data_IF_183922770606
#
_entry.id   IF_183922770606
#
_cell.length_a   1.000
_cell.length_b   1.000
_cell.length_c   1.000
_cell.angle_alpha   90.00
_cell.angle_beta   90.00
_cell.angle_gamma   90.00
#
_symmetry.space_group_name_H-M   'P 1'
#
loop_
_entity.id
_entity.type
_entity.pdbx_description
1 polymer ?
#
# COMPACT_ATOMS: atom_id res chain seq x y z
N UNK A 1 -13.08 -15.73 20.38
CA UNK A 1 -13.53 -16.26 19.87
C UNK A 1 -14.74 -16.46 18.63
N UNK A 2 -15.45 -14.84 19.33
CA UNK A 2 -16.68 -14.79 17.94
C UNK A 2 -16.17 -14.16 16.75
N UNK A 3 -15.13 -13.20 17.07
CA UNK A 3 -15.02 -12.05 15.35
C UNK A 3 -14.18 -13.12 14.90
N UNK A 4 -13.07 -13.84 14.75
CA UNK A 4 -12.53 -14.78 14.06
C UNK A 4 -13.83 -15.80 13.36
N UNK A 5 -14.89 -16.01 13.73
CA UNK A 5 -15.74 -17.28 12.92
C UNK A 5 -16.66 -16.38 11.71
N UNK A 6 -16.81 -14.84 12.16
CA UNK A 6 -17.41 -14.01 11.27
C UNK A 6 -16.31 -13.41 10.03
N UNK A 7 -14.74 -13.50 10.46
CA UNK A 7 -14.27 -13.61 9.80
C UNK A 7 -14.04 -14.50 8.68
N UNK A 8 -13.63 -15.65 9.31
CA UNK A 8 -14.16 -17.01 8.10
C UNK A 8 -14.68 -16.79 7.39
N UNK A 9 -16.38 -16.60 8.27
CA UNK A 9 -17.60 -17.05 7.20
C UNK A 9 -17.33 -16.24 5.99
N UNK A 10 -16.86 -14.45 5.99
CA UNK A 10 -16.82 -13.56 5.00
C UNK A 10 -15.43 -14.25 3.83
N UNK A 11 -14.27 -14.66 4.63
CA UNK A 11 -13.17 -15.47 3.64
C UNK A 11 -13.73 -16.05 2.97
N UNK A 12 -14.80 -17.34 3.44
CA UNK A 12 -15.06 -17.67 2.93
C UNK A 12 -16.33 -17.90 1.60
N UNK A 13 -17.38 -16.77 2.32
CA UNK A 13 -17.96 -16.12 0.93
C UNK A 13 -17.31 -15.37 -0.07
N UNK A 14 -16.16 -15.03 0.21
CA UNK A 14 -16.00 -13.68 -1.13
C UNK A 14 -15.03 -15.22 -1.68
N UNK A 15 -14.30 -16.05 -1.03
CA UNK A 15 -14.13 -17.35 -2.13
C UNK A 15 -14.47 -17.91 -3.18
N UNK A 16 -15.80 -18.50 -2.48
CA UNK A 16 -16.79 -18.67 -2.99
C UNK A 16 -17.44 -18.10 -4.41
N UNK A 17 -17.22 -16.87 -3.78
CA UNK A 17 -18.09 -15.56 -5.23
C UNK A 17 -16.88 -15.51 -5.95
N UNK A 18 -15.98 -15.59 -5.56
CA UNK A 18 -14.45 -15.49 -7.01
C UNK A 18 -14.42 -16.90 -7.61
N UNK A 19 -14.56 -18.08 -7.00
CA UNK A 19 -15.03 -19.24 -7.96
C UNK A 19 -15.58 -19.11 -8.32
N UNK A 20 -17.16 -18.63 -8.19
CA UNK A 20 -18.26 -19.11 -9.06
C UNK A 20 -18.08 -18.52 -10.43
N UNK A 21 -17.71 -17.20 -10.13
CA UNK A 21 -17.22 -15.92 -11.02
C UNK A 21 -16.70 -16.12 -12.00
N UNK A 22 -15.50 -17.09 -11.56
CA UNK A 22 -13.88 -17.58 -12.68
C UNK A 22 -14.90 -18.67 -13.11
N UNK A 23 -15.76 -19.74 -12.48
CA UNK A 23 -16.22 -20.89 -13.29
C UNK A 23 -17.18 -20.55 -14.20
N UNK A 24 -17.99 -19.20 -14.44
CA UNK A 24 -18.98 -18.56 -14.97
C UNK A 24 -18.30 -17.92 -16.04
N UNK A 25 -17.09 -17.01 -15.79
CA UNK A 25 -16.25 -16.82 -17.23
C UNK A 25 -15.64 -17.84 -18.08
N UNK A 26 -15.26 -18.78 -17.44
CA UNK A 26 -14.22 -20.19 -18.33
C UNK A 26 -15.72 -21.02 -19.06
N UNK A 27 -16.88 -20.74 -18.36
CA UNK A 27 -17.84 -21.93 -19.10
C UNK A 27 -18.79 -20.71 -20.90
N UNK A 28 -18.55 -19.40 -19.78
CA UNK A 28 -18.78 -18.63 -21.18
C UNK A 28 -18.21 -18.60 -22.27
N UNK A 29 -16.71 -18.40 -22.21
CA UNK A 29 -15.84 -18.44 -22.90
C UNK A 29 -15.24 -19.59 -23.46
N UNK A 30 -15.87 -20.90 -23.02
CA UNK A 30 -15.31 -22.28 -23.97
C UNK A 30 -15.52 -22.19 -25.37
N UNK A 31 -14.72 -22.63 -26.12
CA UNK A 31 -14.62 -22.66 -27.42
C UNK A 31 -15.90 -22.95 -28.33
N UNK A 32 -16.26 -23.95 -27.83
CA UNK A 32 -17.97 -24.60 -28.68
C UNK A 32 -19.47 -23.67 -28.33
N UNK A 33 -18.66 -22.37 -27.30
CA UNK A 33 -19.89 -21.82 -27.04
C UNK A 33 -19.16 -20.53 -28.50
N UNK A 34 -18.81 -20.26 -28.70
CA UNK A 34 -18.39 -19.28 -30.02
C UNK A 34 -18.90 -19.90 -31.46
N UNK A 35 -19.49 -20.70 -31.67
CA UNK A 35 -20.03 -21.09 -32.61
C UNK A 35 -21.66 -20.98 -32.75
N UNK A 36 -22.24 -20.45 -31.55
CA UNK A 36 -23.01 -20.27 -31.75
C UNK A 36 -23.08 -19.57 -30.81
N UNK A 37 -23.48 -17.61 -31.09
CA UNK A 37 -23.72 -16.89 -30.89
C UNK A 37 -24.66 -16.82 -29.40
N UNK A 38 -24.75 -17.29 -28.37
CA UNK A 38 -25.76 -17.04 -27.32
C UNK A 38 -25.59 -16.05 -26.44
N UNK A 39 -26.50 -14.90 -26.93
CA UNK A 39 -26.51 -13.64 -25.49
C UNK A 39 -25.87 -13.88 -24.45
N UNK A 40 -26.97 -15.19 -24.01
CA UNK A 40 -27.06 -15.71 -22.45
C UNK A 40 -25.38 -16.18 -22.04
N UNK A 41 -24.51 -17.06 -23.02
CA UNK A 41 -23.18 -17.23 -22.55
C UNK A 41 -22.52 -15.77 -22.30
N UNK A 42 -22.87 -14.84 -23.37
CA UNK A 42 -22.02 -13.43 -23.00
C UNK A 42 -21.72 -13.08 -21.67
N UNK A 43 -23.45 -12.80 -21.69
CA UNK A 43 -23.90 -12.22 -20.52
C UNK A 43 -23.34 -13.28 -19.35
N UNK A 44 -23.30 -14.44 -19.40
CA UNK A 44 -22.90 -15.40 -17.76
C UNK A 44 -20.89 -14.94 -18.04
N UNK A 45 -20.55 -14.83 -19.03
CA UNK A 45 -18.71 -14.91 -18.80
C UNK A 45 -18.70 -13.62 -18.71
N UNK A 46 -19.33 -12.43 -18.81
CA UNK A 46 -19.25 -11.00 -18.56
C UNK A 46 -19.52 -10.40 -17.01
N UNK A 47 -20.91 -11.10 -16.55
CA UNK A 47 -21.25 -11.36 -14.94
C UNK A 47 -19.73 -12.18 -14.05
N UNK A 48 -19.50 -13.17 -15.02
CA UNK A 48 -18.39 -13.98 -14.27
C UNK A 48 -17.28 -13.68 -14.27
N UNK A 49 -16.54 -12.47 -15.09
CA UNK A 49 -15.58 -11.40 -15.46
C UNK A 49 -15.74 -10.71 -14.01
N UNK A 50 -16.88 -9.59 -14.03
CA UNK A 50 -17.01 -8.61 -12.97
C UNK A 50 -16.86 -9.12 -11.56
N UNK A 51 -17.17 -10.41 -11.29
CA UNK A 51 -18.08 -11.31 -10.66
C UNK A 51 -16.63 -11.63 -9.78
N UNK A 52 -15.38 -12.13 -10.52
CA UNK A 52 -14.22 -12.86 -10.06
C UNK A 52 -13.23 -11.25 -9.71
N UNK A 53 -13.53 -10.38 -10.95
CA UNK A 53 -12.66 -9.49 -10.52
C UNK A 53 -13.13 -8.45 -9.09
N UNK A 54 -14.09 -8.34 -9.08
CA UNK A 54 -14.47 -7.50 -7.52
C UNK A 54 -14.01 -8.35 -6.29
N UNK A 55 -14.23 -9.61 -6.73
CA UNK A 55 -13.67 -10.20 -5.36
C UNK A 55 -12.08 -10.74 -5.24
N UNK A 56 -11.54 -10.98 -6.52
CA UNK A 56 -10.45 -10.93 -6.55
C UNK A 56 -9.27 -9.96 -6.14
N UNK A 57 -9.75 -8.41 -6.69
CA UNK A 57 -9.29 -7.01 -6.05
C UNK A 57 -9.22 -6.67 -4.76
N UNK A 58 -10.27 -7.39 -4.09
CA UNK A 58 -10.46 -7.43 -2.31
C UNK A 58 -8.56 -7.59 -1.56
N UNK A 59 -8.61 -8.86 -2.51
CA UNK A 59 -7.10 -9.63 -1.45
C UNK A 59 -5.35 -9.45 -2.50
N UNK A 60 -5.88 -9.10 -3.85
CA UNK A 60 -5.02 -9.06 -4.77
C UNK A 60 -4.05 -7.65 -4.66
N UNK A 61 -2.83 -7.56 -4.20
CA UNK A 61 -2.01 -6.24 -4.11
C UNK A 61 -1.50 -5.98 -6.00
N UNK A 62 -2.18 -4.53 -6.50
CA UNK A 62 -2.11 -4.14 -7.48
C UNK A 62 -0.34 -3.76 -7.77
N UNK A 63 -0.08 -4.11 -8.99
CA UNK A 63 1.39 -3.93 -9.55
C UNK A 63 1.33 -2.64 -9.26
N UNK A 64 2.66 -1.29 -9.44
CA UNK A 64 2.86 -0.38 -9.33
C UNK A 64 2.95 -0.10 -10.64
N UNK A 65 3.45 -0.55 -11.89
CA UNK A 65 2.96 -0.19 -13.47
C UNK A 65 4.03 1.49 -13.49
N UNK A 66 4.95 1.72 -12.89
CA UNK A 66 5.39 3.05 -12.61
C UNK A 66 6.96 2.33 -13.38
N UNK A 67 7.14 2.56 -15.01
CA UNK A 67 8.23 2.21 -15.96
C UNK A 67 8.98 2.85 -16.07
N UNK A 68 8.54 4.45 -16.44
CA UNK A 68 9.29 5.35 -16.60
C UNK A 68 8.82 6.51 -16.42
N UNK A 69 9.68 7.41 -16.48
CA UNK A 69 9.29 9.03 -15.61
C UNK A 69 10.23 9.84 -16.73
N UNK A 70 9.62 11.34 -17.02
CA UNK A 70 9.89 12.07 -17.74
C UNK A 70 10.48 12.77 -17.06
N UNK A 71 12.43 13.08 -17.41
CA UNK A 71 12.99 13.91 -16.68
C UNK A 71 13.07 15.60 -16.87
N UNK A 72 14.21 16.13 -16.44
CA UNK A 72 14.00 17.68 -16.88
C UNK A 72 14.71 18.06 -17.88
N UNK A 73 15.21 16.59 -19.18
CA UNK A 73 15.95 16.84 -20.19
C UNK A 73 14.83 16.55 -20.86
N UNK A 74 13.46 16.05 -20.53
CA UNK A 74 12.63 15.86 -21.39
C UNK A 74 12.58 14.28 -22.15
N UNK A 75 13.37 13.95 -21.47
CA UNK A 75 13.59 12.06 -22.22
C UNK A 75 12.33 11.40 -21.04
N UNK A 76 12.23 10.27 -21.74
CA UNK A 76 11.93 8.89 -20.50
C UNK A 76 13.07 8.19 -20.21
N UNK A 77 12.49 8.05 -18.75
CA UNK A 77 13.60 7.42 -17.66
C UNK A 77 13.26 6.08 -17.42
N UNK A 78 13.87 5.08 -17.44
CA UNK A 78 13.53 3.37 -16.76
C UNK A 78 13.35 4.25 -15.56
N UNK A 79 12.32 3.28 -14.70
CA UNK A 79 11.96 3.10 -13.28
C UNK A 79 11.94 1.88 -13.41
N UNK A 80 12.90 1.12 -11.98
CA UNK A 80 13.25 -0.27 -11.29
C UNK A 80 12.90 0.18 -10.30
N UNK A 81 12.06 -0.83 -9.91
CA UNK A 81 11.34 -1.32 -8.12
C UNK A 81 12.16 -1.92 -7.48
N UNK A 82 13.10 -1.67 -6.55
CA UNK A 82 13.86 -2.16 -5.66
C UNK A 82 13.50 -2.35 -4.01
N UNK A 83 13.72 -3.54 -3.36
CA UNK A 83 13.79 -3.24 -1.87
C UNK A 83 14.87 -3.12 -1.26
N UNK A 84 15.32 -1.76 -0.41
CA UNK A 84 15.83 -1.84 -0.02
C UNK A 84 16.32 -2.45 1.52
N UNK A 85 15.07 -2.28 2.46
CA UNK A 85 14.90 -3.15 3.68
C UNK A 85 13.47 -4.21 3.69
N UNK A 86 14.22 -5.22 4.25
CA UNK A 86 13.01 -6.28 4.38
C UNK A 86 12.37 -6.71 5.20
N UNK A 87 11.30 -7.00 5.19
CA UNK A 87 10.74 -7.23 7.16
C UNK A 87 8.86 -8.06 6.41
N UNK A 88 9.05 -8.88 7.62
CA UNK A 88 7.76 -9.40 7.62
C UNK A 88 7.01 -9.16 7.28
N UNK A 89 6.52 -7.72 8.21
CA UNK A 89 5.02 -7.06 8.08
C UNK A 89 4.99 -5.75 6.68
N UNK A 90 5.89 -5.61 6.04
CA UNK A 90 6.36 -4.55 5.46
C UNK A 90 7.58 -4.23 4.87
N UNK A 91 7.84 -3.54 3.60
CA UNK A 91 9.46 -3.36 3.01
C UNK A 91 9.50 -1.80 2.97
N UNK A 92 10.79 -1.86 2.94
CA UNK A 92 10.69 0.11 2.25
C UNK A 92 11.17 -0.18 0.61
N UNK A 93 10.63 0.23 -0.10
CA UNK A 93 10.79 -0.06 -1.70
C UNK A 93 11.08 1.16 -2.04
N UNK A 94 12.50 0.87 -3.19
CA UNK A 94 12.39 2.64 -3.87
C UNK A 94 12.37 2.75 -5.43
N UNK A 95 12.11 3.43 -5.65
CA UNK A 95 11.75 3.61 -7.15
C UNK A 95 13.20 4.21 -7.83
N UNK A 96 13.78 3.38 -8.44
CA UNK A 96 15.47 3.76 -8.94
C UNK A 96 14.77 4.44 -10.29
N UNK A 97 15.39 5.34 -10.63
CA UNK A 97 15.46 6.00 -11.94
C UNK A 97 16.84 5.97 -12.72
N UNK A 98 16.68 5.18 -13.82
CA UNK A 98 18.37 4.58 -14.37
C UNK A 98 18.45 6.24 -15.46
N UNK A 99 20.08 6.18 -15.32
CA UNK A 99 20.38 7.35 -16.60
C UNK A 99 19.75 9.12 -15.97
N UNK A 100 19.37 9.55 -14.98
CA UNK A 100 18.95 10.28 -14.64
C UNK A 100 20.37 10.59 -13.31
N UNK A 101 20.85 12.00 -13.19
CA UNK A 101 21.56 12.62 -12.25
C UNK A 101 21.19 11.90 -11.02
N UNK A 102 21.56 11.68 -9.68
CA UNK A 102 21.25 11.91 -8.71
C UNK A 102 20.54 12.66 -8.27
N UNK A 103 19.13 12.71 -7.55
CA UNK A 103 18.56 13.47 -7.02
C UNK A 103 19.10 13.94 -5.53
N UNK A 104 18.80 15.62 -5.46
CA UNK A 104 19.05 16.08 -3.92
C UNK A 104 18.52 15.69 -2.95
N UNK A 105 17.40 15.42 -3.28
CA UNK A 105 16.05 15.29 -2.49
C UNK A 105 15.80 13.93 -1.97
N UNK A 106 15.55 13.15 -0.81
CA UNK A 106 15.19 12.27 -0.28
C UNK A 106 13.59 12.33 0.15
N UNK A 107 12.67 11.02 -0.44
CA UNK A 107 11.07 11.92 0.11
C UNK A 107 10.96 10.23 0.49
N UNK A 108 10.60 9.64 1.85
CA UNK A 108 9.79 8.74 1.99
C UNK A 108 8.28 9.17 2.44
N UNK A 109 7.81 8.58 1.06
CA UNK A 109 6.16 7.90 1.72
C UNK A 109 6.12 7.34 2.75
N UNK A 110 5.29 6.98 3.86
CA UNK A 110 4.43 6.90 4.83
C UNK A 110 2.82 5.85 4.10
N UNK A 111 3.02 4.99 3.85
CA UNK A 111 1.55 4.81 3.25
C UNK A 111 1.01 4.00 4.50
N UNK A 112 -0.75 4.29 4.36
CA UNK A 112 -1.51 4.04 5.49
C UNK A 112 -1.55 2.12 4.72
N UNK A 113 -1.80 1.60 6.07
CA UNK A 113 -1.69 -0.43 6.05
C UNK A 113 -3.18 -0.23 5.77
N UNK A 114 -4.00 0.65 6.15
CA UNK A 114 -5.73 0.49 6.69
C UNK A 114 -6.27 0.06 5.33
N UNK A 115 -6.87 -1.34 4.69
CA UNK A 115 -7.75 -1.67 3.88
C UNK A 115 -7.10 -1.03 2.43
N UNK A 116 -5.58 -0.86 2.37
CA UNK A 116 -5.16 -0.46 0.95
C UNK A 116 -3.98 -0.94 0.87
N UNK A 117 -3.35 -1.05 0.01
CA UNK A 117 -1.86 -1.38 -0.49
C UNK A 117 -1.37 0.02 -0.99
N UNK A 118 -0.13 0.33 -0.60
CA UNK A 118 0.87 1.20 -0.77
C UNK A 118 0.69 2.54 -2.24
N UNK A 119 0.19 1.34 -2.97
CA UNK A 119 -0.07 1.40 -4.53
C UNK A 119 -1.05 2.70 -4.64
N UNK A 120 -1.73 2.60 -3.95
CA UNK A 120 -2.89 4.05 -3.35
C UNK A 120 -1.90 5.24 -3.56
N UNK A 121 -0.86 5.33 -3.73
CA UNK A 121 -0.04 6.16 -3.73
C UNK A 121 0.84 6.56 -4.73
N UNK A 122 0.31 5.46 -5.77
CA UNK A 122 1.15 5.77 -7.18
C UNK A 122 0.86 6.96 -7.77
N UNK A 123 0.07 7.43 -7.86
CA UNK A 123 0.03 9.15 -8.36
C UNK A 123 1.04 10.02 -8.02
N UNK A 124 1.04 9.74 -6.53
CA UNK A 124 2.29 10.68 -5.69
C UNK A 124 3.31 10.32 -5.83
N UNK A 125 3.51 9.22 -6.04
CA UNK A 125 5.08 8.70 -6.28
C UNK A 125 5.80 9.47 -7.64
N UNK A 126 4.68 8.89 -8.74
CA UNK A 126 5.16 9.61 -10.03
C UNK A 126 4.95 11.07 -10.19
N UNK A 127 4.50 12.06 -9.43
CA UNK A 127 4.63 13.27 -9.25
C UNK A 127 5.75 13.34 -8.97
N UNK A 128 6.75 13.06 -7.41
CA UNK A 128 8.00 12.90 -7.00
C UNK A 128 9.31 12.76 -7.66
N UNK A 129 8.96 12.02 -8.30
CA UNK A 129 9.60 11.21 -9.35
C UNK A 129 10.47 12.08 -10.10
N UNK A 130 10.61 13.04 -10.76
CA UNK A 130 11.28 13.93 -11.43
C UNK A 130 12.28 14.97 -10.34
N UNK A 131 11.67 15.16 -9.55
CA UNK A 131 12.37 15.78 -8.48
C UNK A 131 13.33 14.89 -7.25
N UNK A 132 12.99 13.89 -7.16
CA UNK A 132 13.28 13.09 -5.63
C UNK A 132 13.51 12.17 -5.65
N UNK A 133 14.63 11.13 -5.09
CA UNK A 133 14.60 9.56 -4.56
C UNK A 133 13.56 9.52 -4.38
N UNK A 134 12.64 8.73 -4.27
CA UNK A 134 11.15 8.08 -3.71
C UNK A 134 11.62 6.87 -2.81
N UNK A 135 11.18 6.83 -2.08
CA UNK A 135 11.28 5.57 -0.80
C UNK A 135 9.33 5.37 -0.23
N UNK A 136 9.19 4.22 -0.32
CA UNK A 136 7.96 4.19 0.46
C UNK A 136 7.80 2.88 1.06
N UNK A 137 6.79 3.05 2.18
CA UNK A 137 6.15 1.90 3.18
C UNK A 137 5.79 1.12 2.16
N UNK A 138 6.19 -0.43 2.10
CA UNK A 138 4.83 -1.49 1.60
C UNK A 138 4.37 -2.15 2.27
N UNK A 139 3.30 -2.50 2.84
CA UNK A 139 2.94 -3.10 3.92
C UNK A 139 2.63 -3.97 3.53
N UNK A 140 2.53 -5.36 3.79
CA UNK A 140 2.11 -6.66 3.58
C UNK A 140 0.84 -6.93 4.00
N UNK A 141 -0.03 -8.06 3.26
CA UNK A 141 -1.24 -7.92 3.94
C UNK A 141 -1.17 -8.98 5.36
N UNK A 142 -1.54 -8.48 6.25
CA UNK A 142 -1.28 -9.82 7.40
C UNK A 142 -1.82 -11.07 7.16
N UNK A 143 -2.91 -11.19 6.67
CA UNK A 143 -3.71 -12.41 6.73
C UNK A 143 -2.48 -13.50 5.89
N UNK A 144 -1.73 -13.00 5.21
CA UNK A 144 -0.57 -14.02 4.45
C UNK A 144 0.62 -13.73 5.10
N UNK A 145 0.83 -12.94 6.41
CA UNK A 145 2.02 -12.95 7.37
C UNK A 145 2.20 -14.92 8.58
N UNK A 146 2.49 -15.48 8.17
CA UNK A 146 2.29 -16.39 8.94
C UNK A 146 2.64 -16.09 10.69
N UNK A 147 1.91 -17.10 11.93
CA UNK A 147 1.75 -16.49 12.69
C UNK A 147 2.97 -16.81 13.66
N UNK A 148 4.11 -17.59 13.19
CA UNK A 148 5.27 -17.91 13.76
C UNK A 148 6.42 -16.39 13.39
N UNK A 149 6.23 -15.59 12.74
CA UNK A 149 6.55 -14.36 12.68
C UNK A 149 6.46 -13.00 13.90
N UNK A 150 5.29 -13.30 14.90
CA UNK A 150 5.02 -12.85 15.56
C UNK A 150 3.72 -12.12 15.71
N UNK A 151 3.81 -11.15 16.33
CA UNK A 151 2.78 -10.27 16.76
C UNK A 151 3.12 -8.83 15.44
N UNK A 152 2.43 -7.83 15.04
CA UNK A 152 2.44 -6.51 14.74
C UNK A 152 1.74 -5.79 15.28
N UNK A 153 1.85 -4.68 16.08
CA UNK A 153 0.86 -3.70 16.91
C UNK A 153 1.75 -2.39 15.93
N UNK A 154 1.21 -1.49 16.92
CA UNK A 154 1.43 -0.06 16.78
C UNK A 154 2.41 0.56 17.33
N UNK A 155 3.27 -0.25 18.42
CA UNK A 155 4.73 -0.10 18.52
C UNK A 155 5.75 -0.53 17.60
N UNK A 156 5.22 -2.01 17.27
CA UNK A 156 6.21 -2.20 16.10
C UNK A 156 6.16 -1.90 14.97
N UNK A 157 5.10 -1.32 14.48
CA UNK A 157 4.88 -0.22 13.01
C UNK A 157 5.73 0.93 13.59
N UNK A 158 5.64 1.85 15.06
CA UNK A 158 6.77 2.75 15.03
C UNK A 158 8.22 2.30 14.96
N UNK A 159 8.47 1.02 15.21
CA UNK A 159 9.50 0.64 15.33
C UNK A 159 10.86 0.40 13.71
N UNK A 160 9.65 0.00 12.68
CA UNK A 160 9.54 -0.06 11.50
C UNK A 160 9.68 1.29 11.00
N UNK A 161 9.33 2.48 11.19
CA UNK A 161 9.09 3.23 10.50
C UNK A 161 10.88 4.40 11.21
N UNK A 162 11.11 4.20 12.36
CA UNK A 162 12.40 4.46 13.22
C UNK A 162 13.20 3.56 12.14
N UNK A 163 13.51 2.21 12.00
CA UNK A 163 14.66 1.76 11.09
C UNK A 163 14.69 2.45 9.43
N UNK A 164 13.53 2.19 8.63
CA UNK A 164 13.48 2.64 8.19
C UNK A 164 13.70 4.06 7.87
N UNK A 165 13.45 5.56 8.45
CA UNK A 165 14.35 6.27 9.11
C UNK A 165 15.79 6.61 9.08
N UNK A 166 16.46 5.76 10.07
CA UNK A 166 17.46 5.21 9.80
C UNK A 166 18.28 5.14 8.58
N UNK A 167 17.45 3.76 8.21
CA UNK A 167 18.10 3.64 6.89
C UNK A 167 18.82 4.62 6.15
N UNK A 168 17.47 5.68 5.92
CA UNK A 168 17.64 6.51 5.19
C UNK A 168 18.60 8.03 5.33
N UNK A 169 18.49 8.08 6.93
CA UNK A 169 19.11 8.98 7.33
C UNK A 169 19.13 10.50 7.04
N UNK A 170 19.66 11.56 7.67
CA UNK A 170 19.31 12.63 8.11
C UNK A 170 18.59 13.31 6.98
N UNK A 171 18.97 13.50 5.54
CA UNK A 171 18.72 14.05 4.57
C UNK A 171 17.60 13.85 3.54
N UNK A 172 16.44 13.04 4.36
CA UNK A 172 15.37 12.53 3.99
C UNK A 172 14.11 13.03 4.54
N UNK A 173 13.27 13.58 3.36
CA UNK A 173 11.90 14.78 4.10
C UNK A 173 10.88 13.28 4.04
N UNK A 174 10.03 13.37 5.23
CA UNK A 174 9.22 12.21 5.49
C UNK A 174 7.78 12.88 5.23
N UNK A 175 6.69 12.29 4.54
CA UNK A 175 5.59 12.40 4.09
C UNK A 175 4.38 11.41 4.51
N UNK A 176 3.79 11.42 5.39
CA UNK A 176 3.10 10.57 6.11
C UNK A 176 1.30 10.71 5.72
N UNK A 177 0.68 10.13 5.04
CA UNK A 177 -0.48 10.06 4.56
C UNK A 177 -1.23 9.38 5.72
N UNK A 178 -2.78 10.34 5.99
CA UNK A 178 -4.08 9.27 6.69
C UNK A 178 -3.50 8.61 7.67
N UNK A 179 -4.00 7.81 8.09
CA UNK A 179 -3.62 6.67 9.30
C UNK A 179 -2.31 6.89 9.72
N UNK A 180 -1.15 6.57 8.79
CA UNK A 180 0.65 6.59 9.68
C UNK A 180 0.78 8.04 10.33
N UNK A 181 0.17 8.66 10.16
CA UNK A 181 0.76 10.77 10.28
C UNK A 181 0.59 10.08 11.87
N UNK A 182 0.56 10.34 13.11
CA UNK A 182 0.40 9.98 14.36
C UNK A 182 1.91 9.15 14.57
N UNK A 183 2.06 7.89 13.80
CA UNK A 183 3.25 7.14 13.76
C UNK A 183 4.56 7.63 13.12
N UNK A 184 4.03 8.11 12.36
CA UNK A 184 5.41 9.23 11.75
C UNK A 184 5.92 9.83 12.99
N UNK A 185 4.98 10.96 13.28
CA UNK A 185 5.38 11.88 14.21
C UNK A 185 6.24 11.41 15.63
N UNK A 186 5.44 10.25 16.03
CA UNK A 186 6.15 9.65 16.86
C UNK A 186 7.86 8.90 16.99
N UNK A 187 7.56 8.04 15.67
CA UNK A 187 8.70 7.72 15.45
C UNK A 187 10.03 8.69 15.49
N UNK A 188 9.39 10.25 14.23
CA UNK A 188 10.26 11.11 14.61
C UNK A 188 10.58 12.19 15.55
N UNK A 189 9.99 11.79 16.73
CA UNK A 189 9.86 12.33 18.00
C UNK A 189 11.26 11.83 19.01
N UNK A 190 10.84 10.58 18.47
CA UNK A 190 11.67 9.26 19.22
C UNK A 190 13.34 9.44 18.39
N UNK A 191 13.52 9.36 17.59
CA UNK A 191 14.51 10.05 16.76
C UNK A 191 15.32 11.19 17.05
N UNK A 192 14.82 12.07 17.23
CA UNK A 192 15.24 13.41 17.72
C UNK A 192 16.00 13.48 19.27
N UNK A 193 14.88 12.50 19.85
CA UNK A 193 15.72 12.37 21.25
C UNK A 193 16.95 11.27 21.84
N UNK A 194 16.40 9.98 20.94
CA UNK A 194 17.50 9.00 21.22
C UNK A 194 18.39 9.04 19.68
N UNK A 195 18.46 9.28 18.76
CA UNK A 195 19.09 9.39 17.57
C UNK A 195 18.88 10.49 16.41
N UNK A 196 19.53 11.66 16.97
CA UNK A 196 18.93 12.83 16.24
C UNK A 196 19.75 12.87 15.15
N UNK A 197 20.62 12.25 14.37
CA UNK A 197 21.87 11.73 13.00
C UNK A 197 20.52 10.99 11.95
N UNK A 198 19.86 10.40 12.73
CA UNK A 198 18.59 9.97 11.62
C UNK A 198 17.11 10.50 11.55
N UNK A 199 17.06 11.36 12.51
CA UNK A 199 15.75 12.31 12.22
C UNK A 199 15.72 12.84 10.83
N UNK A 200 14.52 12.95 10.52
CA UNK A 200 14.04 13.33 8.82
C UNK A 200 14.15 14.93 8.96
N UNK A 201 14.71 15.22 7.55
CA UNK A 201 14.92 16.97 7.66
C UNK A 201 13.27 17.52 7.92
N UNK A 202 12.33 17.27 7.18
CA UNK A 202 11.25 17.71 7.59
C UNK A 202 10.20 16.44 7.56
N UNK A 203 8.82 16.52 8.69
CA UNK A 203 7.88 16.04 8.58
C UNK A 203 6.69 16.23 8.17
N UNK A 204 5.72 16.02 6.92
CA UNK A 204 5.04 16.94 6.35
C UNK A 204 3.47 15.08 6.52
N UNK A 205 2.53 15.99 7.35
CA UNK A 205 1.39 14.99 7.40
C UNK A 205 0.26 15.45 6.67
N UNK A 206 -0.28 14.68 6.36
CA UNK A 206 -1.69 14.67 5.45
C UNK A 206 -3.09 14.04 5.62
N UNK A 207 -3.85 14.62 6.33
CA UNK A 207 -5.35 14.54 6.74
C UNK A 207 -5.13 13.04 7.79
N UNK A 208 -4.20 13.19 8.28
CA UNK A 208 -3.83 12.10 9.86
C UNK A 208 -4.88 12.40 11.10
N UNK A 209 -5.05 12.18 12.29
CA UNK A 209 -5.68 12.45 13.39
C UNK A 209 -4.83 12.59 14.70
N UNK A 210 -4.22 13.85 14.31
CA UNK A 210 -2.58 13.77 15.38
C UNK A 210 -3.48 14.13 16.86
N UNK A 211 -4.41 15.01 16.90
CA UNK A 211 -5.22 15.48 17.76
C UNK A 211 -6.87 14.94 17.70
N UNK A 212 -7.35 13.83 17.72
CA UNK A 212 -8.95 13.27 17.56
C UNK A 212 -9.95 14.12 18.45
N UNK A 213 -8.95 15.01 19.62
CA UNK A 213 -10.15 15.90 20.68
C UNK A 213 -9.81 17.29 20.02
N UNK A 214 -9.42 17.84 19.46
CA UNK A 214 -8.89 19.18 18.81
C UNK A 214 -10.62 19.38 18.00
N UNK A 215 -11.19 18.22 17.16
CA UNK A 215 -12.29 18.16 16.09
C UNK A 215 -12.92 17.16 16.84
N UNK A 216 -13.87 17.17 17.56
CA UNK A 216 -14.77 16.06 17.17
C UNK A 216 -15.79 15.53 16.31
N UNK A 217 -15.73 14.43 15.76
CA UNK A 217 -16.61 14.15 14.38
C UNK A 217 -17.20 12.87 15.26
N UNK A 218 -18.57 12.36 14.50
CA UNK A 218 -19.40 11.67 14.41
C UNK A 218 -18.47 10.27 15.06
N UNK A 219 -17.36 9.83 14.02
CA UNK A 219 -16.62 8.91 14.24
C UNK A 219 -15.79 8.94 15.30
N UNK A 220 -15.28 10.06 15.83
CA UNK A 220 -14.26 9.56 17.31
C UNK A 220 -15.16 9.85 18.79
N UNK A 221 -16.17 10.56 18.41
CA UNK A 221 -17.52 9.85 19.32
C UNK A 221 -18.02 8.43 19.37
N UNK A 222 -18.57 8.09 18.01
CA UNK A 222 -18.98 6.61 17.90
C UNK A 222 -17.44 5.67 18.80
N UNK A 223 -15.91 5.91 18.60
CA UNK A 223 -15.00 5.05 19.09
C UNK A 223 -14.97 5.25 20.25
N UNK A 224 -15.50 6.29 21.23
CA UNK A 224 -15.70 6.80 22.86
C UNK A 224 -16.60 5.65 23.26
N UNK A 225 -17.89 5.54 22.90
CA UNK A 225 -18.69 4.29 23.46
C UNK A 225 -18.50 3.00 23.31
#
# INVERSE_FOLDING_TARGET
MRYMATYDLMETMRTTNQWLGATAQAMGSYPATGLMPNPFFQMAAAWGEVTERTFSRMVVKPDWNITTVVGEDGRDHVVEVETVVKRPFGDLIHFKVSGMKPRKRRVLLVAPMSGHYATLLRSTVMSLLPDAEVYITDWHNARDIPVSKGKFDVEDYTAYLVEFMRALGHSTHVIAVCQPAPLALAATAYLAEHDPQAQPRSLTLIGGPIDPDAAATDVTDFGRR
#
